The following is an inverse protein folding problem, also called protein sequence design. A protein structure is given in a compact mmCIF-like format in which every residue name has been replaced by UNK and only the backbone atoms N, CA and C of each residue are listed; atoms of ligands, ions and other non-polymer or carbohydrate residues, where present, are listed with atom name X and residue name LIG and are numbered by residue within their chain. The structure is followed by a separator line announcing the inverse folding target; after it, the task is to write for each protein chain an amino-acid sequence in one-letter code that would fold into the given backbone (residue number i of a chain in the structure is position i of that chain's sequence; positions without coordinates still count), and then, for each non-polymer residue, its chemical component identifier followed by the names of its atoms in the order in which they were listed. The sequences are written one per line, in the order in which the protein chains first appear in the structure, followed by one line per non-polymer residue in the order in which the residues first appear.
data_IF_793853914929
#
_entry.id   IF_793853914929
#
_cell.length_a   1.000
_cell.length_b   1.000
_cell.length_c   1.000
_cell.angle_alpha   90.00
_cell.angle_beta   90.00
_cell.angle_gamma   90.00
#
_symmetry.space_group_name_H-M   'P 1'
#
loop_
_entity.id
_entity.type
_entity.pdbx_description
1 polymer ?
#
# COMPACT_ATOMS: atom_id res chain seq x y z
N UNK A 1 -24.03 -22.41 -3.05
CA UNK A 1 -23.41 -21.73 -4.16
C UNK A 1 -22.46 -20.76 -3.39
N UNK A 2 -21.36 -20.60 -3.84
CA UNK A 2 -20.40 -19.81 -3.24
C UNK A 2 -21.24 -18.27 -3.39
N UNK A 3 -20.64 -17.51 -2.19
CA UNK A 3 -21.45 -16.00 -3.05
C UNK A 3 -20.08 -15.20 -2.21
N UNK A 4 -19.47 -14.68 -2.97
CA UNK A 4 -18.90 -13.19 -2.61
C UNK A 4 -19.38 -11.96 -2.85
N UNK A 5 -19.53 -11.16 -1.56
CA UNK A 5 -19.63 -9.70 -1.22
C UNK A 5 -19.17 -8.60 -1.26
N UNK A 6 -18.81 -8.07 -2.38
CA UNK A 6 -17.66 -6.73 -1.90
C UNK A 6 -18.54 -5.61 -1.61
N UNK A 7 -18.15 -5.32 -0.38
CA UNK A 7 -18.56 -4.28 0.41
C UNK A 7 -17.91 -2.80 -0.41
N UNK A 8 -18.96 -1.67 0.18
CA UNK A 8 -18.08 -0.31 -0.31
C UNK A 8 -17.41 -0.10 1.10
N UNK A 9 -15.95 0.42 0.98
CA UNK A 9 -15.27 1.01 1.96
C UNK A 9 -15.52 1.99 2.97
N UNK A 10 -15.11 1.62 4.28
CA UNK A 10 -15.82 2.81 5.51
C UNK A 10 -14.61 3.66 5.63
N UNK A 11 -13.30 2.96 5.45
CA UNK A 11 -12.38 3.82 5.70
C UNK A 11 -12.72 5.46 5.25
N UNK A 12 -12.30 6.63 5.93
CA UNK A 12 -11.92 7.63 5.03
C UNK A 12 -10.73 7.60 4.06
N UNK A 13 -11.03 8.23 2.90
CA UNK A 13 -10.10 8.51 1.75
C UNK A 13 -9.58 6.92 1.12
N UNK A 14 -10.30 6.05 1.75
CA UNK A 14 -9.70 4.51 0.89
C UNK A 14 -10.79 4.39 -0.10
N UNK A 15 -10.27 4.32 -1.61
CA UNK A 15 -11.08 4.58 -2.79
C UNK A 15 -10.79 3.25 -3.76
N UNK A 16 -10.11 2.14 -3.35
CA UNK A 16 -9.46 1.04 -3.83
C UNK A 16 -10.36 -0.06 -3.28
N UNK A 17 -10.47 -0.84 -4.19
CA UNK A 17 -11.06 -2.49 -4.41
C UNK A 17 -10.65 -3.70 -4.70
N UNK A 18 -10.80 -4.14 -3.75
CA UNK A 18 -9.72 -5.66 -4.67
C UNK A 18 -9.89 -6.62 -4.97
N UNK A 19 -11.51 -6.20 -6.43
CA UNK A 19 -12.03 -7.10 -7.44
C UNK A 19 -12.04 -6.10 -8.80
N UNK A 20 -11.35 -6.37 -9.71
CA UNK A 20 -11.86 -5.67 -10.78
C UNK A 20 -13.35 -6.09 -11.36
N UNK A 21 -14.12 -5.30 -12.66
CA UNK A 21 -14.81 -5.54 -13.29
C UNK A 21 -15.17 -7.36 -14.19
N UNK A 22 -13.20 -6.78 -14.65
CA UNK A 22 -12.99 -8.54 -15.07
C UNK A 22 -12.67 -9.63 -14.41
N UNK A 23 -11.82 -9.26 -13.30
CA UNK A 23 -12.11 -10.48 -12.37
C UNK A 23 -13.18 -11.00 -11.86
N UNK A 24 -13.77 -10.02 -11.34
CA UNK A 24 -15.23 -10.38 -11.29
C UNK A 24 -16.46 -11.50 -12.51
N UNK A 25 -15.85 -10.59 -13.20
CA UNK A 25 -16.78 -11.44 -14.43
C UNK A 25 -16.57 -13.18 -14.91
N UNK A 26 -14.82 -12.99 -14.38
CA UNK A 26 -14.16 -14.27 -14.03
C UNK A 26 -14.46 -14.97 -13.21
N UNK A 27 -15.04 -14.75 -11.82
CA UNK A 27 -15.76 -15.42 -10.90
C UNK A 27 -17.21 -16.01 -11.07
N UNK A 28 -17.58 -15.26 -11.86
CA UNK A 28 -19.02 -15.67 -12.10
C UNK A 28 -19.28 -16.24 -13.35
N UNK A 29 -18.45 -16.58 -14.17
CA UNK A 29 -18.34 -17.72 -15.33
C UNK A 29 -17.90 -18.74 -14.39
N UNK A 30 -16.85 -18.93 -13.30
CA UNK A 30 -16.05 -19.91 -12.46
C UNK A 30 -17.66 -20.60 -11.60
N UNK A 31 -18.75 -19.41 -11.57
CA UNK A 31 -19.85 -20.25 -10.85
C UNK A 31 -20.30 -19.51 -9.77
N UNK A 32 -19.72 -18.62 -8.93
CA UNK A 32 -19.46 -17.94 -7.57
C UNK A 32 -20.64 -16.54 -8.35
N UNK A 33 -21.65 -16.70 -7.33
CA UNK A 33 -22.53 -15.39 -7.02
C UNK A 33 -21.40 -14.55 -6.51
N UNK A 34 -21.16 -13.29 -7.61
CA UNK A 34 -20.63 -11.84 -7.21
C UNK A 34 -22.02 -10.57 -6.74
N UNK A 35 -22.07 -10.32 -5.60
CA UNK A 35 -22.59 -8.89 -4.89
C UNK A 35 -21.96 -8.10 -4.94
N UNK A 36 -21.82 -6.48 -5.49
CA UNK A 36 -20.89 -5.59 -5.48
C UNK A 36 -21.84 -4.49 -5.11
N UNK A 37 -21.48 -4.34 -3.75
CA UNK A 37 -22.06 -2.84 -2.82
C UNK A 37 -22.25 -1.56 -4.24
N UNK A 38 -22.99 -0.78 -4.24
CA UNK A 38 -23.14 0.37 -4.70
C UNK A 38 -21.92 1.48 -3.56
N UNK A 39 -20.78 2.51 -4.62
CA UNK A 39 -19.84 3.37 -4.09
C UNK A 39 -19.53 4.04 -4.07
N UNK A 40 -19.80 5.58 -3.60
CA UNK A 40 -19.72 6.36 -3.84
C UNK A 40 -18.37 7.15 -3.75
N UNK A 41 -17.41 6.60 -3.30
CA UNK A 41 -16.11 6.58 -2.93
C UNK A 41 -15.34 5.85 -3.99
N UNK A 42 -15.82 4.62 -4.66
CA UNK A 42 -14.44 3.71 -5.31
C UNK A 42 -14.25 4.11 -6.26
N UNK A 43 -13.16 4.31 -7.11
CA UNK A 43 -12.06 4.77 -7.86
C UNK A 43 -12.97 3.73 -9.45
N UNK A 44 -13.08 2.44 -9.19
CA UNK A 44 -13.63 2.17 -9.90
C UNK A 44 -14.64 1.46 -10.19
N UNK A 45 -15.33 2.40 -11.22
CA UNK A 45 -17.17 2.82 -11.66
C UNK A 45 -17.69 1.30 -11.16
N UNK A 46 -19.25 1.91 -10.99
CA UNK A 46 -20.13 0.40 -11.07
C UNK A 46 -20.50 0.19 -12.13
N UNK A 47 -20.26 0.74 -13.20
CA UNK A 47 -20.95 0.20 -14.15
C UNK A 47 -20.22 -1.03 -15.01
N UNK A 48 -18.89 -0.96 -15.05
CA UNK A 48 -18.13 -2.27 -15.37
C UNK A 48 -18.61 -3.57 -14.58
N UNK A 49 -18.85 -3.58 -13.29
CA UNK A 49 -19.49 -4.61 -12.54
C UNK A 49 -20.88 -5.21 -12.86
N UNK A 50 -21.42 -4.17 -13.50
CA UNK A 50 -23.16 -4.33 -14.00
C UNK A 50 -23.03 -5.39 -15.21
N UNK A 51 -21.80 -4.82 -16.09
CA UNK A 51 -21.39 -5.40 -17.36
C UNK A 51 -21.08 -7.05 -17.53
N UNK A 52 -20.11 -7.02 -15.87
CA UNK A 52 -19.64 -7.87 -15.72
C UNK A 52 -21.03 -9.29 -15.02
N UNK A 53 -21.71 -8.94 -15.16
CA UNK A 53 -22.95 -9.63 -14.83
C UNK A 53 -23.55 -9.72 -13.09
N UNK A 54 -22.64 -8.79 -12.16
CA UNK A 54 -23.11 -8.51 -10.82
C UNK A 54 -24.44 -8.31 -10.37
N UNK A 55 -24.56 -8.79 -9.10
CA UNK A 55 -25.66 -8.36 -8.28
C UNK A 55 -25.23 -7.02 -7.77
N UNK A 56 -25.47 -5.74 -8.17
CA UNK A 56 -25.68 -4.48 -7.51
C UNK A 56 -26.35 -4.25 -6.37
N UNK A 57 -26.43 -4.11 -5.14
CA UNK A 57 -26.55 -4.04 -3.83
C UNK A 57 -26.39 -2.48 -3.14
N UNK A 58 -27.33 -2.12 -2.21
CA UNK A 58 -27.16 -0.91 -1.29
C UNK A 58 -25.96 -0.87 -0.90
N UNK A 59 -25.18 0.69 -0.73
CA UNK A 59 -24.17 0.44 0.12
C UNK A 59 -23.95 0.33 1.35
N UNK A 60 -22.98 -0.22 1.96
CA UNK A 60 -23.17 -0.71 3.36
C UNK A 60 -24.33 -1.53 3.91
N UNK A 61 -24.69 -2.41 2.81
CA UNK A 61 -26.08 -3.42 3.06
C UNK A 61 -25.12 -4.80 3.49
N UNK A 62 -23.98 -5.04 3.74
CA UNK A 62 -23.28 -6.86 3.76
C UNK A 62 -23.98 -7.12 5.53
N UNK A 63 -23.64 -6.13 6.03
CA UNK A 63 -24.44 -6.78 7.63
C UNK A 63 -25.95 -7.33 7.57
N UNK A 64 -26.66 -7.54 6.67
CA UNK A 64 -27.78 -8.33 5.86
C UNK A 64 -27.77 -9.00 4.71
N UNK A 65 -26.32 -9.25 4.17
CA UNK A 65 -25.76 -10.16 3.55
C UNK A 65 -26.40 -11.75 4.06
N UNK A 66 -26.75 -12.35 3.20
CA UNK A 66 -26.97 -13.92 3.54
C UNK A 66 -26.17 -14.60 4.20
N UNK A 67 -26.20 -14.91 5.16
CA UNK A 67 -24.75 -15.86 5.96
C UNK A 67 -24.05 -17.04 5.29
N UNK A 68 -24.33 -17.18 4.13
CA UNK A 68 -23.05 -18.29 2.99
C UNK A 68 -22.34 -17.37 2.47
N UNK A 69 -22.71 -15.75 2.98
CA UNK A 69 -22.42 -14.91 1.85
C UNK A 69 -20.61 -14.34 2.38
N UNK A 70 -19.49 -14.54 1.79
CA UNK A 70 -18.17 -14.07 2.10
C UNK A 70 -17.98 -12.46 1.48
N UNK A 71 -18.22 -11.70 2.75
CA UNK A 71 -17.67 -10.54 2.74
C UNK A 71 -16.26 -9.96 2.68
N UNK A 72 -15.90 -9.24 1.24
CA UNK A 72 -14.59 -8.91 0.66
C UNK A 72 -14.72 -7.33 0.96
N UNK A 73 -13.84 -7.12 1.62
CA UNK A 73 -12.58 -5.25 1.16
C UNK A 73 -11.78 -5.56 1.72
N UNK A 74 -10.89 -4.36 1.56
CA UNK A 74 -9.61 -4.32 1.36
C UNK A 74 -9.26 -3.61 3.27
N UNK A 75 -9.92 -2.87 3.43
CA UNK A 75 -9.92 -1.92 4.67
C UNK A 75 -10.73 -2.36 6.11
N UNK A 76 -9.75 -2.39 6.99
CA UNK A 76 -10.57 -2.86 8.66
C UNK A 76 -12.48 -2.38 8.30
N UNK A 77 -13.11 -2.73 9.48
CA UNK A 77 -14.46 -2.67 9.49
C UNK A 77 -14.54 -1.21 10.64
N UNK A 78 -16.07 -0.32 10.44
CA UNK A 78 -16.17 0.39 11.67
C UNK A 78 -15.65 -0.10 12.90
N UNK A 79 -15.35 0.61 14.07
CA UNK A 79 -15.27 0.16 15.25
C UNK A 79 -16.22 0.35 16.12
N UNK A 80 -16.75 -0.57 16.46
CA UNK A 80 -18.53 -1.66 16.94
C UNK A 80 -18.01 -2.19 17.62
N UNK A 81 -19.58 -2.47 18.24
CA UNK A 81 -19.55 -4.16 18.96
C UNK A 81 -20.52 -5.22 18.48
N UNK A 82 -20.51 -4.65 17.27
CA UNK A 82 -21.43 -5.61 16.17
C UNK A 82 -21.00 -6.78 16.26
N UNK A 83 -21.58 -8.21 16.32
CA UNK A 83 -20.94 -9.54 16.34
C UNK A 83 -21.10 -9.60 14.89
N UNK A 84 -19.59 -10.53 14.60
CA UNK A 84 -19.32 -10.74 13.05
C UNK A 84 -20.26 -12.66 13.02
N UNK A 85 -20.54 -12.97 12.25
CA UNK A 85 -21.46 -14.14 11.66
C UNK A 85 -20.95 -14.70 10.31
N UNK A 86 -20.56 -13.46 9.51
CA UNK A 86 -19.55 -13.89 8.55
C UNK A 86 -18.45 -14.44 8.25
N UNK A 87 -18.08 -15.01 6.94
CA UNK A 87 -16.35 -15.20 6.30
C UNK A 87 -16.16 -13.55 5.61
N UNK A 88 -15.10 -13.32 6.53
CA UNK A 88 -14.78 -11.80 6.31
C UNK A 88 -13.27 -12.10 5.20
N UNK A 89 -12.96 -11.47 3.68
CA UNK A 89 -11.46 -11.57 3.16
C UNK A 89 -11.36 -9.79 3.68
N UNK A 90 -10.22 -9.37 4.24
CA UNK A 90 -9.80 -7.91 4.82
C UNK A 90 -8.62 -8.12 4.79
N UNK A 91 -7.65 -6.82 5.21
CA UNK A 91 -6.88 -6.11 6.12
C UNK A 91 -7.63 -6.08 7.64
N UNK A 92 -7.29 -7.31 8.43
CA UNK A 92 -8.13 -6.66 9.70
C UNK A 92 -7.25 -6.27 10.70
N UNK A 93 -5.71 -6.08 10.28
CA UNK A 93 -5.04 -5.62 11.17
C UNK A 93 -5.36 -6.36 12.49
N UNK A 94 -5.74 -7.65 13.01
CA UNK A 94 -5.64 -8.06 14.25
C UNK A 94 -4.62 -9.01 14.95
N UNK A 95 -3.71 -9.14 14.64
CA UNK A 95 -3.06 -10.22 14.66
C UNK A 95 -1.49 -10.04 15.14
N UNK A 96 -1.37 -8.68 15.68
CA UNK A 96 -0.05 -8.06 16.18
C UNK A 96 -0.46 -7.61 17.52
N UNK A 97 -1.35 -8.35 18.06
CA UNK A 97 -1.94 -7.57 19.37
C UNK A 97 -2.27 -5.91 19.59
N UNK A 98 -2.74 -5.53 18.88
CA UNK A 98 -3.14 -4.11 19.34
C UNK A 98 -4.61 -3.92 19.30
N UNK A 99 -4.79 -3.33 20.16
CA UNK A 99 -6.30 -2.72 21.37
C UNK A 99 -7.27 -3.28 20.04
N UNK A 100 -7.10 -2.43 18.95
CA UNK A 100 -8.08 -2.16 18.19
C UNK A 100 -8.21 -3.81 17.42
N UNK A 101 -7.42 -4.52 16.57
CA UNK A 101 -7.19 -6.31 16.57
C UNK A 101 -8.02 -6.82 17.44
N UNK A 102 -7.38 -6.66 18.90
CA UNK A 102 -8.23 -7.65 19.77
C UNK A 102 -9.86 -7.31 19.92
N UNK A 103 -10.52 -6.20 19.92
CA UNK A 103 -11.72 -5.73 19.68
C UNK A 103 -12.43 -6.74 18.98
N UNK A 104 -12.02 -6.67 17.43
CA UNK A 104 -12.10 -7.25 16.10
C UNK A 104 -12.54 -8.62 15.87
N UNK A 105 -11.35 -9.47 17.05
CA UNK A 105 -11.35 -10.56 17.46
C UNK A 105 -12.80 -11.07 18.74
N UNK A 106 -13.21 -10.38 19.05
CA UNK A 106 -14.35 -10.67 20.43
C UNK A 106 -15.16 -10.26 19.36
N UNK A 107 -15.43 -9.90 18.40
CA UNK A 107 -16.79 -9.39 17.70
C UNK A 107 -16.78 -11.02 16.59
N UNK A 108 -15.60 -11.47 16.30
CA UNK A 108 -15.94 -12.49 15.70
C UNK A 108 -16.24 -13.69 16.18
N UNK A 109 -15.64 -13.58 17.89
CA UNK A 109 -16.22 -14.46 19.06
C UNK A 109 -17.52 -14.87 19.17
N UNK A 110 -17.82 -13.74 19.26
CA UNK A 110 -19.39 -13.25 19.84
C UNK A 110 -20.44 -13.89 18.34
N UNK A 111 -19.71 -13.67 16.75
CA UNK A 111 -20.64 -13.84 16.22
C UNK A 111 -20.69 -15.21 15.82
N UNK A 112 -19.36 -15.69 15.54
CA UNK A 112 -19.29 -17.38 15.34
C UNK A 112 -18.52 -17.18 13.64
N UNK A 113 -18.20 -15.89 12.83
CA UNK A 113 -17.81 -15.88 11.75
C UNK A 113 -15.88 -16.03 11.59
N UNK A 114 -15.21 -15.54 10.73
CA UNK A 114 -13.93 -16.21 10.84
C UNK A 114 -13.39 -14.95 9.55
N UNK A 115 -11.93 -14.30 9.98
CA UNK A 115 -11.59 -13.73 9.53
C UNK A 115 -10.53 -14.41 8.15
N UNK A 116 -10.42 -14.25 7.05
CA UNK A 116 -9.26 -15.11 6.13
C UNK A 116 -8.54 -13.52 5.61
N UNK A 117 -7.63 -12.70 6.62
CA UNK A 117 -6.44 -11.82 6.64
C UNK A 117 -6.21 -11.47 5.78
N UNK A 118 -5.95 -10.89 4.54
CA UNK A 118 -5.34 -10.70 3.33
C UNK A 118 -3.61 -9.75 3.42
N UNK A 119 -3.62 -9.70 4.85
CA UNK A 119 -2.14 -9.74 4.97
C UNK A 119 -1.07 -11.18 5.10
N UNK A 120 -1.54 -12.03 6.01
CA UNK A 120 -1.55 -13.33 6.20
C UNK A 120 -2.18 -14.24 5.46
N UNK A 121 -2.63 -14.02 4.17
CA UNK A 121 -3.53 -14.40 2.74
C UNK A 121 -2.31 -14.77 1.83
N UNK A 122 -1.15 -16.08 2.51
CA UNK A 122 -0.06 -16.65 1.54
C UNK A 122 0.25 -17.87 0.70
N UNK A 123 0.57 -18.11 0.07
CA UNK A 123 1.46 -18.76 -1.09
C UNK A 123 2.00 -20.12 -0.06
N UNK A 124 2.42 -21.28 -1.14
CA UNK A 124 3.35 -22.19 0.12
C UNK A 124 4.67 -21.92 0.92
N UNK A 125 4.97 -21.45 -0.04
CA UNK A 125 6.72 -20.56 0.29
C UNK A 125 6.13 -19.80 1.42
N UNK A 126 5.20 -19.34 1.35
CA UNK A 126 5.02 -18.29 2.83
C UNK A 126 4.96 -16.44 2.08
N UNK A 127 5.35 -16.26 0.90
CA UNK A 127 5.39 -14.87 0.20
C UNK A 127 3.81 -14.91 0.06
N UNK A 128 3.14 -13.34 0.73
CA UNK A 128 1.82 -12.75 0.08
C UNK A 128 1.91 -12.82 -1.36
N UNK A 129 0.27 -13.56 -1.22
CA UNK A 129 -0.47 -13.81 -2.99
C UNK A 129 -0.49 -12.35 -3.29
N UNK A 130 -1.47 -11.63 -2.67
CA UNK A 130 -1.05 -9.78 -3.11
C UNK A 130 -0.53 -8.92 -2.18
N UNK A 131 -0.03 -7.71 -2.92
CA UNK A 131 0.19 -6.39 -2.53
C UNK A 131 0.51 -5.50 -3.08
N UNK A 132 0.29 -4.18 -2.26
CA UNK A 132 0.02 -3.05 -3.13
C UNK A 132 1.47 -2.49 -3.50
N UNK A 133 2.58 -3.15 -3.48
CA UNK A 133 4.09 -2.82 -3.43
C UNK A 133 4.40 -1.73 -4.29
N UNK A 134 4.10 -2.31 -5.80
CA UNK A 134 4.58 -1.51 -6.88
C UNK A 134 4.44 -0.30 -6.72
N UNK A 135 2.55 0.09 -6.62
CA UNK A 135 2.14 1.30 -6.98
C UNK A 135 2.15 2.03 -5.42
N UNK A 136 2.98 1.65 -4.17
CA UNK A 136 3.48 2.00 -3.36
C UNK A 136 5.29 3.03 -3.68
N UNK A 137 5.47 2.08 -4.19
CA UNK A 137 6.83 2.98 -4.88
C UNK A 137 6.64 3.61 -6.21
N UNK A 138 5.92 3.54 -6.61
CA UNK A 138 5.60 4.68 -7.72
C UNK A 138 5.29 6.00 -6.88
N UNK A 139 4.09 5.90 -6.47
CA UNK A 139 3.97 7.00 -5.64
C UNK A 139 4.47 7.77 -4.56
N UNK A 140 5.43 6.92 -4.01
CA UNK A 140 6.48 7.52 -2.89
C UNK A 140 7.44 7.91 -3.66
N UNK A 141 7.85 7.75 -5.09
CA UNK A 141 8.75 8.78 -5.51
C UNK A 141 8.12 9.68 -6.52
N UNK A 142 7.17 9.61 -6.59
CA UNK A 142 6.20 11.02 -7.39
C UNK A 142 6.30 12.16 -6.09
N UNK A 143 5.39 11.61 -4.90
CA UNK A 143 5.38 12.82 -3.52
C UNK A 143 7.07 12.87 -3.04
N UNK A 144 8.34 12.34 -3.56
CA UNK A 144 9.14 12.83 -3.15
C UNK A 144 9.64 13.82 -4.38
N UNK A 145 9.87 13.26 -5.52
CA UNK A 145 9.81 14.34 -6.89
C UNK A 145 9.41 15.68 -6.65
N UNK A 146 8.08 15.28 -6.51
CA UNK A 146 7.16 16.92 -5.98
C UNK A 146 7.76 17.57 -4.96
N UNK A 147 8.09 17.25 -3.88
CA UNK A 147 9.25 17.29 -2.89
C UNK A 147 10.01 18.32 -3.18
N UNK A 148 11.16 17.27 -4.10
CA UNK A 148 12.31 18.05 -4.30
C UNK A 148 11.93 19.32 -5.88
N UNK A 149 11.22 19.56 -6.27
CA UNK A 149 10.92 20.13 -7.30
C UNK A 149 10.48 21.55 -6.73
N UNK A 150 9.53 21.12 -5.63
CA UNK A 150 9.04 22.73 -4.59
C UNK A 150 10.21 23.03 -3.64
N UNK A 151 11.51 22.20 -3.68
CA UNK A 151 12.24 22.58 -3.00
C UNK A 151 13.19 23.55 -3.43
N UNK A 152 13.73 23.14 -4.73
CA UNK A 152 14.58 23.99 -5.69
C UNK A 152 14.09 25.50 -6.06
N UNK A 153 12.76 25.36 -5.17
CA UNK A 153 12.02 27.10 -5.63
C UNK A 153 12.01 27.25 -4.44
N UNK A 154 12.75 26.83 -3.23
CA UNK A 154 12.61 27.55 -1.87
C UNK A 154 10.98 27.21 -1.22
N UNK A 155 10.42 26.56 -2.20
CA UNK A 155 9.25 26.01 -0.89
C UNK A 155 9.12 24.72 -0.23
N UNK A 156 8.08 24.58 0.31
CA UNK A 156 7.92 23.45 1.14
C UNK A 156 6.97 22.77 -0.11
N UNK A 157 7.10 21.42 0.17
CA UNK A 157 6.21 20.37 -0.98
C UNK A 157 4.49 21.05 -0.67
N UNK A 158 3.86 20.99 -1.24
CA UNK A 158 1.95 21.68 -1.07
C UNK A 158 1.47 20.09 -0.67
N UNK A 159 0.61 20.17 0.08
CA UNK A 159 -0.63 19.21 0.29
C UNK A 159 -0.66 17.78 -0.84
N UNK A 160 -0.99 16.99 -0.32
CA UNK A 160 -1.19 15.95 -2.04
C UNK A 160 -2.35 15.14 -1.73
N UNK A 161 -2.99 15.04 -3.07
CA UNK A 161 -4.29 14.57 -3.33
C UNK A 161 -4.37 13.46 -3.95
N UNK A 162 -5.46 12.23 -4.39
CA UNK A 162 -5.73 11.33 -5.06
C UNK A 162 -5.29 12.02 -6.59
N UNK A 163 -4.63 11.30 -7.66
CA UNK A 163 -4.96 11.49 -8.62
C UNK A 163 -5.90 10.51 -9.44
N UNK A 164 -6.98 10.87 -10.09
CA UNK A 164 -7.70 10.42 -11.16
C UNK A 164 -7.10 9.10 -11.66
N UNK A 165 -5.80 9.14 -12.69
CA UNK A 165 -5.16 8.46 -13.44
C UNK A 165 -3.29 8.18 -12.97
N UNK A 166 -2.87 7.35 -13.60
CA UNK A 166 -1.30 7.57 -13.99
C UNK A 166 -1.05 8.85 -14.72
N UNK A 167 -1.79 8.75 -15.71
CA UNK A 167 -0.97 10.11 -16.38
C UNK A 167 -1.35 11.23 -16.63
N UNK A 168 -2.66 11.92 -15.56
CA UNK A 168 -2.37 12.91 -14.84
C UNK A 168 -1.19 12.91 -13.66
N UNK A 169 -1.22 12.17 -12.77
CA UNK A 169 0.12 12.23 -12.31
C UNK A 169 1.25 12.26 -12.67
N UNK A 170 1.78 12.17 -13.75
CA UNK A 170 2.91 12.51 -14.74
C UNK A 170 3.15 13.66 -15.36
N UNK A 171 1.85 14.14 -15.83
CA UNK A 171 1.75 15.38 -16.44
C UNK A 171 1.94 16.53 -15.11
N UNK A 172 1.07 16.12 -13.94
CA UNK A 172 1.35 17.38 -12.96
C UNK A 172 3.00 17.19 -12.39
N UNK A 173 3.65 15.93 -12.49
CA UNK A 173 5.10 15.91 -12.10
C UNK A 173 5.93 16.89 -13.20
N UNK A 174 5.69 16.62 -14.75
CA UNK A 174 6.79 17.48 -15.42
C UNK A 174 6.28 18.75 -15.66
N UNK A 175 5.03 19.41 -15.23
CA UNK A 175 4.68 21.23 -14.67
C UNK A 175 5.72 21.36 -13.68
N UNK A 176 5.49 20.38 -12.52
CA UNK A 176 6.59 20.74 -11.35
C UNK A 176 8.59 20.78 -11.58
N UNK A 177 8.68 20.36 -12.74
CA UNK A 177 10.04 19.84 -12.74
C UNK A 177 10.61 20.97 -13.74
N UNK A 178 9.20 21.63 -14.83
CA UNK A 178 9.43 22.38 -15.21
C UNK A 178 9.56 23.85 -14.68
N UNK A 179 8.67 23.96 -13.97
CA UNK A 179 8.66 24.90 -12.74
C UNK A 179 10.11 25.33 -11.79
N UNK A 180 10.57 24.19 -11.35
CA UNK A 180 11.48 23.71 -10.95
C UNK A 180 13.14 24.34 -12.18
N UNK A 181 13.22 24.66 -13.25
CA UNK A 181 13.81 25.06 -13.78
C UNK A 181 15.09 24.85 -13.10
N UNK A 182 15.81 23.73 -13.25
CA UNK A 182 16.44 22.61 -12.83
C UNK A 182 17.10 21.72 -13.77
N UNK A 183 18.66 21.79 -14.06
CA UNK A 183 18.94 19.70 -14.46
C UNK A 183 17.96 18.76 -13.59
N UNK A 184 18.04 17.95 -14.35
CA UNK A 184 16.67 16.75 -14.16
C UNK A 184 17.83 16.08 -13.63
N UNK A 185 17.08 15.64 -11.75
CA UNK A 185 18.02 15.08 -10.85
C UNK A 185 18.74 13.58 -11.32
N UNK A 186 19.50 12.69 -10.58
CA UNK A 186 20.14 11.78 -10.34
C UNK A 186 19.28 11.03 -9.10
N UNK A 187 18.86 9.51 -9.17
CA UNK A 187 18.46 8.69 -8.12
C UNK A 187 19.03 7.85 -8.22
N UNK A 188 19.01 7.17 -6.42
CA UNK A 188 19.18 5.64 -6.15
C UNK A 188 18.05 5.27 -5.44
N UNK A 189 17.92 3.92 -5.83
CA UNK A 189 16.87 2.93 -4.96
C UNK A 189 17.56 1.97 -4.29
N UNK A 190 17.21 1.54 -2.95
CA UNK A 190 17.62 0.61 -2.50
C UNK A 190 16.74 -0.25 -2.14
N UNK A 191 16.52 -1.30 -2.18
CA UNK A 191 15.81 -2.78 -2.38
C UNK A 191 14.79 -2.68 -4.26
N UNK A 192 15.80 -2.71 -5.08
CA UNK A 192 15.45 -2.00 -6.50
C UNK A 192 14.71 -3.38 -6.73
N UNK A 193 14.99 -4.62 -6.59
CA UNK A 193 14.94 -5.75 -7.30
C UNK A 193 13.28 -6.42 -6.66
N UNK A 194 12.62 -5.46 -5.14
CA UNK A 194 11.47 -5.71 -5.04
C UNK A 194 10.57 -5.14 -5.71
N UNK A 195 9.55 -5.07 -5.36
CA UNK A 195 7.72 -4.56 -6.30
C UNK A 195 8.24 -3.18 -5.62
N UNK A 196 8.42 -2.88 -4.61
CA UNK A 196 8.42 -1.50 -4.03
C UNK A 196 9.29 -0.65 -4.87
N UNK A 197 10.67 -0.73 -5.34
CA UNK A 197 11.98 -0.18 -5.87
C UNK A 197 11.60 -0.34 -7.33
N UNK A 198 10.86 -1.57 -7.66
CA UNK A 198 10.75 -1.41 -9.55
C UNK A 198 9.73 -0.48 -9.57
N UNK A 199 8.63 -0.08 -8.46
CA UNK A 199 7.55 0.78 -8.94
C UNK A 199 8.33 2.43 -8.62
N UNK A 200 9.24 2.25 -7.55
CA UNK A 200 9.69 3.82 -7.58
C UNK A 200 11.00 4.08 -8.55
N UNK A 201 11.94 2.85 -9.27
CA UNK A 201 12.61 3.18 -10.48
C UNK A 201 11.74 3.70 -11.93
N UNK A 202 10.68 2.83 -12.21
CA UNK A 202 9.69 2.71 -13.11
C UNK A 202 9.21 4.22 -13.37
N UNK A 203 8.85 5.11 -12.23
CA UNK A 203 8.19 6.67 -12.01
C UNK A 203 9.56 7.19 -12.44
N UNK A 204 10.63 6.83 -12.11
CA UNK A 204 11.76 7.68 -11.98
C UNK A 204 11.97 7.83 -13.77
N UNK A 205 12.43 6.56 -14.58
CA UNK A 205 12.40 6.58 -15.81
C UNK A 205 11.31 6.70 -16.56
N UNK A 206 9.88 6.84 -16.19
CA UNK A 206 9.28 7.81 -17.17
C UNK A 206 9.25 9.34 -16.94
N UNK A 207 9.72 9.93 -15.87
CA UNK A 207 10.38 11.49 -15.86
C UNK A 207 11.13 11.71 -16.63
N UNK A 208 12.69 10.67 -16.96
CA UNK A 208 13.75 10.59 -17.31
C UNK A 208 14.74 10.91 -16.08
N UNK A 209 14.87 10.35 -15.53
CA UNK A 209 15.57 10.24 -13.99
C UNK A 209 16.50 9.19 -14.44
N UNK A 210 17.75 9.21 -13.98
CA UNK A 210 18.72 8.31 -14.13
C UNK A 210 18.68 7.84 -12.79
N UNK A 211 18.60 6.30 -12.71
CA UNK A 211 18.67 5.36 -11.45
C UNK A 211 19.77 4.74 -11.21
N UNK A 212 20.55 4.80 -10.51
CA UNK A 212 21.61 4.00 -9.21
C UNK A 212 20.50 3.00 -8.74
N UNK A 213 20.44 1.49 -9.27
CA UNK A 213 19.56 0.39 -8.61
C UNK A 213 20.56 -0.62 -7.96
N UNK A 214 20.11 -0.40 -6.40
CA UNK A 214 20.83 -1.30 -5.63
C UNK A 214 20.22 -2.32 -4.47
N UNK A 215 20.55 -3.75 -4.33
CA UNK A 215 19.96 -4.27 -3.35
C UNK A 215 20.55 -5.02 -2.15
N UNK A 216 20.80 -6.37 -1.82
CA UNK A 216 21.03 -7.08 -0.90
C UNK A 216 22.87 -6.90 -1.27
N UNK A 217 23.12 -7.07 -2.99
CA UNK A 217 24.72 -7.22 -3.07
C UNK A 217 25.25 -5.70 -2.42
N UNK A 218 25.20 -4.72 -2.48
CA UNK A 218 25.66 -3.22 -2.45
C UNK A 218 25.24 -3.04 -0.81
N UNK A 219 23.92 -3.15 -0.35
CA UNK A 219 24.33 -3.02 0.81
C UNK A 219 24.69 -4.00 2.16
N UNK A 220 25.79 -5.06 1.54
CA UNK A 220 26.09 -6.30 2.65
C UNK A 220 27.11 -5.84 3.51
N UNK A 221 27.69 -4.73 2.49
CA UNK A 221 29.01 -3.61 3.65
C UNK A 221 28.76 -3.41 5.28
N UNK A 222 27.08 -3.39 5.09
CA UNK A 222 26.73 -3.00 6.42
C UNK A 222 26.56 -0.87 6.34
N UNK A 223 27.08 -0.36 5.52
CA UNK A 223 27.63 1.41 5.85
C UNK A 223 28.48 1.47 6.24
N UNK A 224 28.70 2.88 6.24
CA UNK A 224 28.05 3.79 5.83
C UNK A 224 28.11 4.22 3.92
N UNK A 225 27.04 4.51 3.24
CA UNK A 225 26.93 4.42 2.13
C UNK A 225 26.96 5.58 1.32
N UNK A 226 28.19 6.13 1.27
CA UNK A 226 28.52 7.58 0.93
C UNK A 226 27.83 8.05 -0.54
N UNK A 227 27.53 7.11 -1.39
CA UNK A 227 27.33 7.47 -2.83
C UNK A 227 25.96 7.19 -2.53
N UNK A 228 25.54 7.21 -1.66
CA UNK A 228 23.25 7.57 -1.50
C UNK A 228 23.70 9.34 -1.55
N UNK A 229 24.75 9.90 -0.83
CA UNK A 229 24.54 11.08 -0.70
C UNK A 229 25.36 12.13 -2.18
N UNK A 230 25.43 11.22 -2.93
CA UNK A 230 26.14 11.54 -4.36
C UNK A 230 24.75 11.45 -5.38
N UNK A 231 23.76 11.49 -4.93
CA UNK A 231 22.72 11.51 -5.58
C UNK A 231 21.46 12.60 -5.06
N UNK A 232 20.70 13.39 -6.02
CA UNK A 232 19.80 14.19 -5.64
C UNK A 232 18.57 13.87 -4.55
N UNK A 233 18.41 11.96 -5.03
CA UNK A 233 17.20 11.85 -4.59
C UNK A 233 17.72 10.48 -4.01
N UNK A 234 17.15 10.08 -3.27
CA UNK A 234 16.95 8.89 -2.26
C UNK A 234 15.50 7.86 -2.10
N UNK A 235 15.67 6.97 -2.42
CA UNK A 235 14.66 5.95 -2.19
C UNK A 235 14.64 4.82 -1.12
N UNK A 236 14.52 4.73 -0.31
CA UNK A 236 14.03 3.25 0.45
C UNK A 236 13.10 2.18 0.34
N UNK A 237 13.74 0.91 -0.05
CA UNK A 237 12.55 0.75 -0.31
C UNK A 237 12.17 -0.78 0.34
N UNK A 238 13.28 -0.78 1.16
CA UNK A 238 13.52 -2.42 2.23
C UNK A 238 12.91 -1.93 3.85
N UNK A 239 12.28 -2.74 3.67
CA UNK A 239 11.38 -3.03 4.83
C UNK A 239 12.25 -3.28 6.12
N UNK A 240 12.38 -2.15 6.96
CA UNK A 240 13.45 -2.28 8.15
C UNK A 240 13.30 -3.76 9.14
N UNK A 241 14.25 -4.54 9.68
CA UNK A 241 14.11 -5.43 10.25
C UNK A 241 15.63 -5.82 10.90
N UNK A 242 15.22 -6.68 12.12
CA UNK A 242 16.89 -6.67 12.97
C UNK A 242 18.27 -6.56 11.88
N UNK A 243 19.06 -5.94 12.08
CA UNK A 243 20.18 -5.96 11.40
C UNK A 243 19.82 -5.29 10.15
N UNK A 244 19.00 -4.56 9.94
CA UNK A 244 19.36 -3.28 8.29
C UNK A 244 20.12 -2.06 9.00
N UNK A 245 21.01 -2.38 7.58
CA UNK A 245 21.67 -1.17 8.10
C UNK A 245 21.08 -0.01 7.95
N UNK A 246 22.12 0.98 8.79
CA UNK A 246 21.55 2.49 8.59
C UNK A 246 22.03 3.01 6.78
N UNK A 247 21.33 3.51 6.00
CA UNK A 247 21.16 4.01 4.86
C UNK A 247 22.04 5.57 5.45
N UNK A 248 21.00 6.31 6.43
CA UNK A 248 20.92 7.62 6.17
C UNK A 248 21.32 8.16 7.47
N UNK A 249 22.89 7.90 8.42
CA UNK A 249 22.39 8.32 9.90
C UNK A 249 22.46 9.98 9.79
N UNK A 250 22.54 9.95 10.79
CA UNK A 250 21.98 11.81 11.54
C UNK A 250 23.38 12.40 11.34
N UNK A 251 24.45 12.21 11.27
CA UNK A 251 26.07 12.89 10.26
C UNK A 251 25.60 12.95 8.45
N UNK A 252 24.69 12.38 8.13
CA UNK A 252 24.31 13.15 6.64
C UNK A 252 23.97 14.85 6.54
N UNK A 253 23.06 14.98 7.92
CA UNK A 253 22.23 16.31 7.41
C UNK A 253 22.96 17.19 7.66
N UNK A 254 24.61 17.07 8.12
CA UNK A 254 25.96 18.19 8.09
C UNK A 254 26.64 17.97 7.24
N UNK A 255 27.00 16.74 6.03
CA UNK A 255 27.72 16.11 5.29
C UNK A 255 28.02 17.26 4.03
N UNK A 256 29.06 17.16 3.42
CA UNK A 256 29.15 17.93 2.06
C UNK A 256 27.93 16.83 1.00
N UNK A 257 26.96 17.22 0.29
CA UNK A 257 25.81 15.91 -0.04
C UNK A 257 25.28 16.95 -1.33
N UNK A 258 24.89 16.13 -1.93
CA UNK A 258 24.14 16.23 -3.30
C UNK A 258 22.66 16.21 -3.02
N UNK A 259 22.34 14.85 -1.96
CA UNK A 259 21.20 14.68 -1.43
C UNK A 259 20.53 15.48 -0.91
N UNK A 260 19.06 15.99 -1.51
CA UNK A 260 18.28 17.01 -0.99
C UNK A 260 16.95 16.18 -0.60
N UNK A 261 16.76 15.47 -1.35
CA UNK A 261 15.38 14.79 -0.69
C UNK A 261 15.08 12.88 -0.81
N UNK A 262 14.69 12.80 0.79
CA UNK A 262 14.47 11.52 0.65
C UNK A 262 13.22 10.87 0.81
N UNK A 263 12.68 9.84 0.08
CA UNK A 263 11.71 9.12 0.17
C UNK A 263 11.59 7.94 0.74
N UNK A 264 11.22 7.74 2.05
CA UNK A 264 11.63 6.82 2.86
C UNK A 264 10.07 5.67 2.48
N UNK A 265 10.06 4.67 1.31
CA UNK A 265 8.38 4.22 1.06
C UNK A 265 7.93 3.09 2.06
N UNK A 266 9.26 2.35 2.40
CA UNK A 266 8.87 1.29 3.03
C UNK A 266 8.81 1.95 4.68
N UNK A 267 8.67 3.23 5.20
CA UNK A 267 8.47 3.48 6.63
C UNK A 267 7.68 2.99 7.52
N UNK A 268 7.94 2.21 8.47
CA UNK A 268 6.95 2.10 9.08
C UNK A 268 7.02 2.21 10.74
N UNK A 269 6.42 3.31 10.94
CA UNK A 269 6.09 4.24 12.31
C UNK A 269 6.46 2.85 13.22
N UNK A 270 6.05 2.25 13.64
CA UNK A 270 5.87 0.88 14.46
C UNK A 270 7.40 0.59 14.95
N UNK A 271 7.99 0.04 13.88
CA UNK A 271 9.80 -0.40 14.18
C UNK A 271 9.97 0.37 14.65
N UNK A 272 11.52 -0.39 15.61
CA UNK A 272 12.57 -0.12 16.68
C UNK A 272 13.70 0.49 15.74
N UNK A 273 13.56 -0.20 14.60
CA UNK A 273 14.59 0.11 13.32
C UNK A 273 14.33 0.88 12.16
N UNK A 274 14.74 2.33 12.13
CA UNK A 274 14.73 3.05 10.90
C UNK A 274 15.92 3.08 10.71
N UNK A 275 16.02 3.19 9.35
CA UNK A 275 17.35 2.53 7.82
C UNK A 275 17.95 4.12 7.51
N UNK A 276 16.60 4.88 7.87
CA UNK A 276 16.69 6.75 7.70
C UNK A 276 16.47 7.31 9.01
N UNK A 277 16.95 7.51 9.95
CA UNK A 277 16.90 7.72 11.22
C UNK A 277 17.08 9.73 11.48
N UNK A 278 17.04 10.42 10.45
CA UNK A 278 16.63 11.80 9.78
C UNK A 278 15.49 12.43 10.48
N UNK A 279 14.50 11.76 11.16
CA UNK A 279 13.03 11.98 11.07
C UNK A 279 12.51 11.17 11.93
N UNK A 280 11.74 10.93 13.22
CA UNK A 280 10.70 10.68 13.89
C UNK A 280 9.09 10.47 13.88
N UNK A 281 8.43 10.74 12.62
CA UNK A 281 7.04 10.29 12.43
C UNK A 281 6.87 9.80 10.85
N UNK A 282 5.98 9.68 11.13
CA UNK A 282 5.56 9.12 9.43
C UNK A 282 4.74 10.85 9.04
N UNK A 283 4.58 10.88 7.90
CA UNK A 283 3.97 12.19 6.88
C UNK A 283 2.80 11.70 6.71
N UNK A 284 1.70 12.62 6.15
CA UNK A 284 0.72 12.81 5.64
C UNK A 284 0.38 13.37 4.22
N UNK A 285 -1.01 13.41 3.88
CA UNK A 285 -1.22 13.62 3.04
C UNK A 285 -1.36 15.62 3.06
N UNK A 286 -1.15 16.71 4.11
CA UNK A 286 -1.54 17.73 4.12
C UNK A 286 0.20 18.13 4.58
N UNK A 287 0.69 17.46 5.06
CA UNK A 287 2.50 17.56 5.25
C UNK A 287 3.49 16.18 4.63
N UNK A 288 3.66 16.63 3.43
CA UNK A 288 4.04 15.29 2.48
C UNK A 288 5.35 15.06 2.86
N UNK A 289 6.28 15.95 3.40
CA UNK A 289 7.69 16.13 3.76
C UNK A 289 8.01 16.67 5.06
N UNK A 290 8.78 16.43 5.88
CA UNK A 290 9.15 16.58 6.90
C UNK A 290 10.73 17.27 6.78
N UNK A 291 10.85 18.59 6.85
CA UNK A 291 12.03 19.32 6.55
C UNK A 291 13.28 18.85 7.66
N UNK A 292 14.11 17.66 7.57
CA UNK A 292 15.11 17.29 8.25
C UNK A 292 16.16 17.94 8.40
N UNK A 293 16.91 19.13 7.72
CA UNK A 293 17.58 19.74 8.14
C UNK A 293 17.54 21.20 6.93
N UNK A 294 17.55 22.63 7.41
CA UNK A 294 17.42 23.51 6.83
C UNK A 294 18.87 23.97 5.30
N UNK A 295 19.96 23.27 5.87
CA UNK A 295 20.55 24.03 4.57
C UNK A 295 22.18 23.35 4.97
N UNK A 296 22.48 22.27 3.71
CA UNK A 296 22.05 22.21 2.90
C UNK A 296 20.46 21.75 2.99
N UNK A 297 19.36 21.83 2.34
CA UNK A 297 18.13 21.14 2.91
C UNK A 297 18.35 19.60 2.43
N UNK A 298 17.14 19.11 3.35
CA UNK A 298 16.92 18.03 3.33
C UNK A 298 15.49 17.27 3.65
N UNK A 299 14.57 17.11 2.80
CA UNK A 299 13.38 16.74 2.98
C UNK A 299 13.17 15.26 3.20
N UNK A 300 11.93 14.66 3.99
CA UNK A 300 12.32 13.55 3.91
C UNK A 300 10.46 13.12 3.65
N UNK A 301 9.85 12.44 2.47
CA UNK A 301 8.64 11.54 2.53
C UNK A 301 8.74 10.44 3.31
N UNK A 302 7.65 10.37 4.19
CA UNK A 302 7.47 8.69 5.21
C UNK A 302 6.14 8.52 5.06
N UNK A 303 5.24 8.78 4.03
CA UNK A 303 3.62 8.61 3.82
C UNK A 303 3.44 6.80 3.74
N UNK A 304 2.78 6.35 4.98
CA UNK A 304 2.83 4.97 5.17
C UNK A 304 1.44 4.37 3.87
N UNK A 305 0.56 5.20 3.41
CA UNK A 305 -0.30 4.88 2.94
C UNK A 305 -0.86 5.20 1.28
N UNK A 306 0.76 5.63 0.39
CA UNK A 306 1.22 5.65 -0.97
C UNK A 306 0.02 5.42 -1.62
N UNK A 307 -0.21 3.68 -1.88
CA UNK A 307 -0.67 3.48 -3.05
C UNK A 307 -2.05 4.18 -3.23
N UNK A 308 -2.39 4.55 -2.20
CA UNK A 308 -4.01 5.59 -1.94
C UNK A 308 -4.00 6.81 -3.35
N UNK A 309 -2.67 7.02 -3.47
CA UNK A 309 -2.21 8.46 -4.19
C UNK A 309 -3.22 7.99 -5.74
N UNK A 310 -2.66 6.62 -6.06
CA UNK A 310 -3.45 6.43 -7.50
C UNK A 310 -4.40 5.06 -7.13
N UNK A 311 -5.41 5.00 -6.63
CA UNK A 311 -6.17 4.03 -6.23
C UNK A 311 -6.42 2.91 -7.15
N UNK A 312 -6.66 3.61 -8.66
CA UNK A 312 -7.51 3.41 -9.66
C UNK A 312 -6.57 1.51 -9.75
N UNK A 313 -4.90 2.04 -10.11
CA UNK A 313 -3.92 1.79 -11.11
C UNK A 313 -3.32 0.20 -9.41
N UNK A 314 -3.54 0.81 -8.30
CA UNK A 314 -3.38 -0.12 -7.02
C UNK A 314 -4.38 -0.78 -6.87
N UNK A 315 -5.63 -1.01 -7.36
CA UNK A 315 -6.44 -1.38 -7.36
C UNK A 315 -6.70 -2.48 -8.18
N UNK A 316 -6.50 -1.98 -9.82
CA UNK A 316 -6.31 -3.06 -10.54
C UNK A 316 -5.47 -4.22 -10.89
N UNK A 317 -4.24 -3.96 -10.62
CA UNK A 317 -3.01 -4.86 -9.55
C UNK A 317 -3.00 -5.47 -9.02
N UNK A 318 -3.78 -5.12 -7.69
CA UNK A 318 -3.94 -5.93 -6.39
C UNK A 318 -4.75 -6.98 -6.77
N UNK A 319 -5.87 -6.41 -7.33
CA UNK A 319 -7.04 -7.43 -8.14
C UNK A 319 -6.44 -8.20 -9.12
N UNK A 320 -5.98 -8.27 -9.80
CA UNK A 320 -4.93 -9.35 -10.96
C UNK A 320 -4.41 -10.22 -9.85
N UNK A 321 -3.59 -9.74 -9.12
CA UNK A 321 -2.79 -10.77 -8.02
C UNK A 321 -3.73 -11.66 -7.16
N UNK A 322 -4.61 -10.72 -6.79
CA UNK A 322 -5.48 -11.63 -5.62
C UNK A 322 -6.28 -12.93 -6.25
N UNK A 323 -6.74 -12.32 -7.71
CA UNK A 323 -8.07 -13.09 -8.39
C UNK A 323 -7.32 -14.80 -8.74
N UNK A 324 -6.43 -15.15 -8.43
CA UNK A 324 -6.45 -16.76 -8.62
C UNK A 324 -6.40 -17.55 -7.30
N UNK A 325 -6.55 -16.75 -6.01
CA UNK A 325 -6.66 -17.13 -4.97
C UNK A 325 -8.28 -17.21 -4.98
N UNK A 326 -8.80 -15.63 -5.31
CA UNK A 326 -10.17 -15.93 -5.28
C UNK A 326 -11.41 -16.70 -5.98
N UNK A 327 -10.68 -17.37 -6.95
CA UNK A 327 -11.38 -18.90 -8.03
C UNK A 327 -11.25 -19.72 -7.31
N UNK A 328 -10.50 -19.97 -6.09
CA UNK A 328 -10.25 -20.87 -5.49
C UNK A 328 -11.89 -20.88 -4.25
N UNK A 329 -12.28 -19.79 -3.84
CA UNK A 329 -13.57 -19.75 -2.84
C UNK A 329 -14.65 -20.66 -3.14
N UNK A 330 -14.36 -21.79 -3.82
CA UNK A 330 -15.52 -23.31 -4.05
C UNK A 330 -14.54 -24.07 -3.01
N UNK A 331 -13.57 -23.87 -2.74
CA UNK A 331 -12.90 -24.85 -1.90
C UNK A 331 -12.16 -23.66 -0.57
N UNK A 332 -12.96 -23.66 0.82
CA UNK A 332 -11.98 -22.84 1.70
C UNK A 332 -11.22 -23.76 2.80
N UNK A 333 -11.20 -24.93 2.48
CA UNK A 333 -10.66 -26.13 3.19
C UNK A 333 -8.91 -26.65 2.85
N UNK A 334 -8.92 -25.79 1.55
CA UNK A 334 -7.71 -25.98 1.45
C UNK A 334 -6.50 -24.66 0.64
N UNK A 335 -5.46 -25.53 0.47
CA UNK A 335 -4.60 -23.75 -0.31
C UNK A 335 -4.81 -22.46 0.59
N UNK A 336 -4.45 -21.88 0.15
CA UNK A 336 -4.51 -20.47 1.16
C UNK A 336 -5.52 -19.78 1.63
N UNK A 337 -6.39 -20.34 1.33
CA UNK A 337 -7.92 -20.43 2.49
C UNK A 337 -7.44 -20.96 3.69
N UNK A 338 -6.99 -22.14 3.87
CA UNK A 338 -6.79 -23.17 5.06
C UNK A 338 -5.29 -22.38 5.56
N UNK A 339 -5.20 -21.92 5.19
CA UNK A 339 -3.51 -21.33 5.94
C UNK A 339 -3.92 -20.46 6.73
N UNK A 340 -4.38 -19.50 5.53
CA UNK A 340 -5.40 -18.45 6.56
C UNK A 340 -6.26 -18.28 7.51
N UNK A 341 -6.80 -19.16 7.56
CA UNK A 341 -8.12 -20.35 8.75
C UNK A 341 -7.24 -20.89 9.99
N UNK A 342 -6.19 -21.08 9.67
CA UNK A 342 -5.44 -21.91 10.38
C UNK A 342 -4.71 -20.47 11.26
N UNK A 343 -4.40 -19.37 10.73
CA UNK A 343 -3.56 -18.19 11.39
C UNK A 343 -5.04 -17.44 12.06
N UNK A 344 -6.06 -17.56 11.43
CA UNK A 344 -7.06 -16.58 12.72
C UNK A 344 -7.28 -17.72 13.65
N UNK A 345 -7.41 -19.26 13.59
CA UNK A 345 -7.54 -19.95 14.87
C UNK A 345 -6.55 -19.95 15.97
N UNK A 346 -5.37 -20.26 15.26
CA UNK A 346 -4.32 -19.44 16.48
C UNK A 346 -5.07 -18.10 17.40
N UNK A 347 -4.73 -16.86 16.46
CA UNK A 347 -4.64 -15.87 17.23
C UNK A 347 -6.34 -15.92 18.49
N UNK A 348 -7.27 -16.40 17.55
CA UNK A 348 -8.42 -17.01 18.74
C UNK A 348 -8.44 -17.89 20.27
N UNK A 349 -7.82 -18.44 20.02
CA UNK A 349 -7.11 -18.86 21.61
C UNK A 349 -6.88 -17.83 22.40
N UNK A 350 -6.48 -16.71 22.42
CA UNK A 350 -5.94 -15.99 23.35
C UNK A 350 -7.60 -14.87 23.43
N UNK A 351 -8.18 -15.04 22.86
CA UNK A 351 -9.52 -14.21 22.80
C UNK A 351 -10.85 -14.81 23.66
#
# INVERSE_FOLDING_TARGET
MTHLWVRSEQRENEKRVGLSPAGAAALIKAGIKVSVEESTTRAIGIEGYVDAGCEIVAENSWPSAPQVAIIFGLKELPDDSTPLPHRHIMFGHAFKGQHSGRALLERFKAGGGTLYDLEYLVAEDGRRVAAFGYWAGYAGAAVTLKAWANQKQGRLCPPVSTYKDKDALLADLANDMQNANTDTPTAIVIGALGRVGTGAADLCQAMGIDVTKWDMAETATGGPFPEILQHDLFFNCILARPGTPVFIPQSALTADRKLTAIGDVACDPDSDYNPVPVYDRATDWNAPVTRAHDTPPLDVMAIDNLPSLLPRESSEDYAEQLLPSLRTLTDLSSGVWARAEATFNEHMKGI
#
